data_IF_407269021270
#
_entry.id   IF_407269021270
#
_cell.length_a   1.000
_cell.length_b   1.000
_cell.length_c   1.000
_cell.angle_alpha   90.00
_cell.angle_beta   90.00
_cell.angle_gamma   90.00
#
_symmetry.space_group_name_H-M   'P 1'
#
loop_
_entity.id
_entity.type
_entity.pdbx_description
1 polymer ?
#
# COMPACT_ATOMS: atom_id res chain seq x y z
N UNK A 1 1.72 -8.11 32.85
CA UNK A 1 2.20 -8.49 31.83
C UNK A 1 2.18 -10.09 31.39
N UNK A 2 1.74 -10.44 30.76
CA UNK A 2 1.05 -11.78 30.83
C UNK A 2 2.50 -12.10 29.34
N UNK A 3 3.90 -13.21 29.61
CA UNK A 3 4.44 -13.18 28.39
C UNK A 3 4.20 -14.33 27.56
N UNK A 4 3.45 -13.75 26.39
CA UNK A 4 3.20 -14.52 25.00
C UNK A 4 3.91 -15.62 24.98
N UNK A 5 3.73 -16.91 24.92
CA UNK A 5 4.22 -18.10 24.64
C UNK A 5 4.07 -18.18 22.92
N UNK A 6 5.07 -17.76 22.53
CA UNK A 6 5.09 -17.58 20.88
C UNK A 6 5.18 -19.60 20.33
N UNK A 7 3.99 -19.81 20.15
CA UNK A 7 4.15 -21.44 19.74
C UNK A 7 4.55 -20.78 17.85
N UNK A 8 4.41 -20.04 17.43
CA UNK A 8 4.45 -19.40 15.77
C UNK A 8 5.67 -18.06 15.89
N UNK A 9 6.59 -18.20 15.19
CA UNK A 9 7.49 -16.66 15.16
C UNK A 9 6.38 -15.41 14.12
N UNK A 10 5.35 -15.64 14.71
CA UNK A 10 4.60 -14.51 13.69
C UNK A 10 4.18 -13.27 14.21
N UNK A 11 4.53 -12.25 13.62
CA UNK A 11 4.45 -11.00 14.13
C UNK A 11 2.71 -10.66 13.68
N UNK A 12 2.33 -9.89 14.79
CA UNK A 12 1.05 -9.41 14.10
C UNK A 12 0.85 -7.88 14.31
N UNK A 13 0.67 -6.87 13.09
CA UNK A 13 0.30 -5.97 13.06
C UNK A 13 -1.44 -5.56 12.98
N UNK A 14 -1.56 -3.85 12.67
CA UNK A 14 -3.34 -3.86 12.07
C UNK A 14 -2.75 -2.49 11.42
N UNK A 15 -3.89 -1.99 10.37
CA UNK A 15 -3.97 -0.91 9.93
C UNK A 15 -4.08 0.25 10.21
N UNK A 16 -3.07 1.37 10.32
CA UNK A 16 -3.18 2.97 10.93
C UNK A 16 -5.04 3.31 11.01
N UNK A 17 -5.96 2.84 10.02
CA UNK A 17 -7.15 3.33 10.06
C UNK A 17 -8.21 2.76 10.69
N UNK A 18 -7.62 1.70 11.47
CA UNK A 18 -8.20 0.64 12.55
C UNK A 18 -7.96 0.89 13.97
N UNK A 19 -7.14 2.45 13.73
CA UNK A 19 -6.72 2.02 15.40
C UNK A 19 -7.46 3.85 15.47
N UNK A 20 -7.53 3.61 17.18
CA UNK A 20 -8.66 5.08 17.84
C UNK A 20 -7.38 6.06 18.08
N UNK A 21 -7.09 6.99 16.45
CA UNK A 21 -5.85 8.01 16.90
C UNK A 21 -5.67 7.72 15.68
N UNK A 22 -5.02 8.42 15.09
CA UNK A 22 -4.39 8.47 13.29
C UNK A 22 -3.23 8.96 13.22
N UNK A 23 -2.69 9.03 12.35
CA UNK A 23 -1.78 9.84 11.58
C UNK A 23 -0.48 9.30 12.34
N UNK A 24 0.29 9.98 12.67
CA UNK A 24 1.74 9.61 13.53
C UNK A 24 1.78 9.70 14.91
N UNK A 25 0.30 9.56 15.41
CA UNK A 25 0.14 9.35 16.52
C UNK A 25 -0.38 7.37 16.75
N UNK A 26 -0.36 7.13 15.99
CA UNK A 26 -0.88 5.80 15.85
C UNK A 26 0.17 4.88 15.69
N UNK A 27 1.23 4.85 15.79
CA UNK A 27 2.50 3.59 16.86
C UNK A 27 2.55 3.72 17.72
N UNK A 28 2.37 4.91 18.78
CA UNK A 28 2.13 4.61 20.67
C UNK A 28 1.25 3.74 20.74
N UNK A 29 -0.11 3.63 20.36
CA UNK A 29 -1.08 3.29 20.66
C UNK A 29 -0.50 1.83 19.82
N UNK A 30 -0.15 1.47 18.91
CA UNK A 30 -0.57 -0.04 18.23
C UNK A 30 0.78 -0.67 19.56
N UNK A 31 1.75 -0.13 20.02
CA UNK A 31 3.18 -0.71 21.00
C UNK A 31 2.17 -0.92 22.05
N UNK A 32 1.17 -0.12 22.51
CA UNK A 32 0.54 -0.09 23.68
C UNK A 32 -0.57 -1.15 23.95
N UNK A 33 -1.36 -1.29 22.56
CA UNK A 33 -1.50 -2.79 22.07
C UNK A 33 -0.96 -4.20 22.48
N UNK A 34 0.26 -3.72 22.27
CA UNK A 34 1.35 -4.86 22.40
C UNK A 34 1.25 -5.56 20.94
N UNK A 35 0.87 -4.78 19.51
CA UNK A 35 1.53 -5.52 18.40
C UNK A 35 3.03 -5.17 17.93
N UNK A 36 3.26 -5.52 16.69
CA UNK A 36 4.34 -5.71 16.34
C UNK A 36 4.96 -5.07 15.48
N UNK A 37 3.26 -4.25 14.81
CA UNK A 37 3.67 -3.55 13.36
C UNK A 37 2.40 -2.70 12.92
N UNK A 38 2.27 -1.90 12.29
CA UNK A 38 1.50 -1.28 11.70
C UNK A 38 1.82 -0.91 10.07
N UNK A 39 0.37 -1.36 9.13
CA UNK A 39 0.09 -0.72 8.04
C UNK A 39 0.39 0.44 7.85
N UNK A 40 0.89 1.20 6.78
CA UNK A 40 0.86 3.12 7.37
C UNK A 40 -0.05 3.08 6.09
N UNK A 41 -1.00 4.26 5.95
CA UNK A 41 -1.79 4.60 4.71
C UNK A 41 -1.06 6.05 4.06
N UNK A 42 -1.04 5.75 3.06
CA UNK A 42 -0.20 7.04 2.19
C UNK A 42 -0.89 8.59 2.12
N UNK A 43 -2.60 8.27 2.77
CA UNK A 43 -3.15 9.63 2.52
C UNK A 43 -3.87 9.61 1.21
N UNK A 44 -4.63 10.40 0.93
CA UNK A 44 -5.99 10.86 0.18
C UNK A 44 -5.24 11.84 -0.81
N UNK A 45 -6.12 12.09 -2.33
CA UNK A 45 -5.72 13.17 -3.03
C UNK A 45 -6.83 14.85 -2.22
N UNK A 46 -7.61 14.16 -1.67
CA UNK A 46 -7.88 15.96 -0.79
C UNK A 46 -7.43 16.02 0.04
N UNK A 47 -6.29 15.02 0.83
CA UNK A 47 -5.66 16.04 1.77
C UNK A 47 -4.01 16.02 1.15
N UNK A 48 -3.51 15.96 -0.41
CA UNK A 48 -2.32 15.42 -0.76
C UNK A 48 -1.56 14.96 -0.63
N UNK A 49 -2.05 13.44 -0.16
CA UNK A 49 -1.44 12.50 0.33
C UNK A 49 -0.34 12.48 1.52
N UNK A 50 -1.03 12.80 2.02
CA UNK A 50 0.02 13.06 3.48
C UNK A 50 1.73 12.86 3.80
N UNK A 51 1.95 11.23 3.96
CA UNK A 51 3.14 10.66 3.51
C UNK A 51 3.83 10.90 1.84
N UNK A 52 3.30 11.87 1.23
CA UNK A 52 4.21 12.00 0.19
C UNK A 52 5.19 13.15 0.88
N UNK A 53 5.16 13.85 2.30
CA UNK A 53 5.82 14.83 2.72
C UNK A 53 6.53 14.20 3.73
N UNK A 54 7.78 14.58 3.51
CA UNK A 54 8.98 14.28 3.50
C UNK A 54 9.04 14.69 5.06
N UNK A 55 8.41 15.69 5.93
CA UNK A 55 8.58 15.76 7.32
C UNK A 55 6.94 14.51 7.92
N UNK A 56 6.42 14.38 7.84
CA UNK A 56 5.19 13.14 7.71
C UNK A 56 6.19 11.94 8.17
N UNK A 57 6.85 11.87 7.10
CA UNK A 57 7.94 10.21 6.92
C UNK A 57 8.84 10.57 8.14
N UNK A 58 9.37 11.64 8.32
CA UNK A 58 10.39 11.48 9.73
C UNK A 58 9.64 11.63 10.97
N UNK A 59 8.75 11.64 11.14
CA UNK A 59 7.70 11.91 11.84
C UNK A 59 7.64 10.49 12.38
N UNK A 60 7.03 9.54 11.08
CA UNK A 60 6.57 7.98 11.41
C UNK A 60 8.19 7.19 11.51
N UNK A 61 9.05 7.96 11.07
CA UNK A 61 10.47 7.06 11.40
C UNK A 61 10.86 7.33 12.52
N UNK A 62 10.64 8.78 13.28
CA UNK A 62 10.78 9.04 14.99
C UNK A 62 10.10 8.05 15.76
N UNK A 63 8.56 8.01 15.23
CA UNK A 63 7.75 7.32 16.20
C UNK A 63 8.34 5.56 16.38
N UNK A 64 8.47 4.93 14.60
CA UNK A 64 9.17 3.87 14.57
C UNK A 64 10.27 3.44 15.97
N UNK A 65 11.22 4.28 15.72
CA UNK A 65 12.47 4.14 16.55
C UNK A 65 11.90 4.45 18.21
N UNK A 66 10.89 5.24 18.33
CA UNK A 66 10.48 5.48 19.91
C UNK A 66 9.61 4.38 20.20
N UNK A 67 8.85 3.60 19.66
CA UNK A 67 7.90 2.93 19.78
C UNK A 67 8.21 1.20 19.61
N UNK A 68 8.92 1.15 18.96
CA UNK A 68 9.67 -0.49 18.67
C UNK A 68 8.68 -0.82 17.64
N UNK A 69 8.30 0.06 16.74
CA UNK A 69 6.71 -0.61 15.93
C UNK A 69 7.57 -0.97 14.59
N UNK A 70 7.12 -1.88 13.20
CA UNK A 70 7.20 -2.18 12.14
C UNK A 70 6.42 -1.61 11.12
N UNK A 71 6.76 -1.23 10.46
CA UNK A 71 6.51 -0.59 9.07
C UNK A 71 6.19 -1.58 7.93
N UNK A 72 5.45 -2.92 7.86
CA UNK A 72 5.65 -4.01 6.81
C UNK A 72 5.11 -3.26 5.35
N UNK A 73 4.50 -2.51 5.41
CA UNK A 73 4.18 -1.80 4.07
C UNK A 73 3.37 -0.26 4.12
N UNK A 74 3.21 0.05 2.77
CA UNK A 74 2.45 1.44 2.76
C UNK A 74 1.25 0.83 1.93
N UNK A 75 -0.02 1.22 2.37
CA UNK A 75 -1.49 1.04 2.40
C UNK A 75 -2.08 2.62 1.11
N UNK A 76 -2.44 2.15 -0.36
CA UNK A 76 -3.02 3.38 -0.87
C UNK A 76 -4.06 3.01 -0.98
N UNK A 77 -5.61 3.37 -0.24
CA UNK A 77 -6.83 3.01 -0.27
C UNK A 77 -7.37 3.83 -1.08
N UNK A 78 -6.86 5.15 -1.17
CA UNK A 78 -7.00 6.32 -2.12
C UNK A 78 -7.71 5.56 -3.80
N UNK A 79 -7.15 4.45 -4.11
CA UNK A 79 -8.10 3.50 -5.41
C UNK A 79 -9.30 3.81 -5.03
N UNK A 80 -10.00 3.38 -4.13
CA UNK A 80 -11.02 3.44 -3.97
C UNK A 80 -12.06 5.01 -4.20
N UNK A 81 -11.33 5.95 -4.55
CA UNK A 81 -11.87 7.14 -5.06
C UNK A 81 -11.29 7.12 -6.28
N UNK A 82 -10.17 7.37 -6.37
CA UNK A 82 -9.30 7.80 -7.63
C UNK A 82 -9.01 6.99 -8.78
N UNK A 83 -9.49 6.62 -9.84
CA UNK A 83 -9.20 5.22 -10.62
C UNK A 83 -7.51 5.10 -11.28
N UNK A 84 -7.78 3.93 -10.66
CA UNK A 84 -6.22 3.83 -10.86
C UNK A 84 -5.77 2.98 -12.13
N UNK A 85 -6.33 2.67 -13.09
CA UNK A 85 -6.71 2.03 -14.50
C UNK A 85 -7.00 3.31 -15.68
N UNK A 86 -6.73 4.64 -14.97
CA UNK A 86 -6.94 5.63 -16.06
C UNK A 86 -5.57 5.81 -16.87
N UNK A 87 -5.93 5.90 -18.53
CA UNK A 87 -5.62 5.67 -19.45
C UNK A 87 -4.60 6.82 -19.79
N UNK A 88 -3.32 6.88 -20.45
CA UNK A 88 -3.23 8.30 -21.18
C UNK A 88 -3.90 8.97 -22.07
N UNK A 89 -3.79 10.08 -21.72
CA UNK A 89 -4.80 11.19 -22.38
C UNK A 89 -5.50 11.45 -21.91
N UNK A 90 -6.52 11.04 -20.23
CA UNK A 90 -7.55 11.33 -19.97
C UNK A 90 -6.54 12.33 -18.45
N UNK A 91 -7.78 13.41 -17.92
CA UNK A 91 -7.43 14.48 -17.33
C UNK A 91 -6.99 14.07 -15.90
N UNK A 92 -7.52 13.06 -15.38
CA UNK A 92 -7.12 12.16 -14.00
C UNK A 92 -5.19 11.30 -14.36
N UNK A 93 -4.72 11.09 -15.63
CA UNK A 93 -3.58 10.38 -15.72
C UNK A 93 -2.34 10.98 -14.87
N UNK A 94 -2.06 11.95 -15.03
CA UNK A 94 -1.20 12.59 -14.06
C UNK A 94 -1.05 12.54 -12.84
N UNK A 95 -2.47 13.02 -12.32
CA UNK A 95 -2.87 12.73 -10.99
C UNK A 95 -2.41 11.65 -10.65
N UNK A 96 -2.91 10.08 -10.89
CA UNK A 96 -2.74 9.06 -10.67
C UNK A 96 -1.19 8.93 -10.74
N UNK A 97 -0.79 8.52 -11.89
CA UNK A 97 0.58 8.85 -11.92
C UNK A 97 1.51 9.71 -11.13
N UNK A 98 1.33 10.92 -10.61
CA UNK A 98 1.94 10.94 -9.44
C UNK A 98 2.17 10.94 -8.50
N UNK A 99 0.37 9.87 -7.82
CA UNK A 99 0.29 9.71 -6.83
C UNK A 99 1.17 8.01 -6.42
N UNK A 100 0.81 7.37 -7.65
CA UNK A 100 1.52 5.73 -7.38
C UNK A 100 3.22 5.76 -7.31
N UNK A 101 3.97 7.06 -8.45
CA UNK A 101 4.89 7.16 -7.97
C UNK A 101 5.60 7.52 -6.54
N UNK A 102 4.71 8.56 -6.02
CA UNK A 102 5.33 9.02 -4.87
C UNK A 102 4.58 7.64 -3.26
N UNK A 103 4.05 6.98 -3.91
CA UNK A 103 4.01 5.81 -2.83
C UNK A 103 5.56 5.17 -2.61
N UNK A 104 5.28 5.01 -3.93
CA UNK A 104 7.06 3.98 -4.20
C UNK A 104 7.91 4.89 -3.16
N UNK A 105 8.30 5.72 -3.55
CA UNK A 105 9.37 6.82 -2.92
C UNK A 105 9.26 7.36 -1.51
N UNK A 106 8.23 7.14 -1.40
CA UNK A 106 8.34 7.23 0.38
C UNK A 106 8.47 5.52 0.53
N UNK A 107 8.00 4.20 0.32
CA UNK A 107 8.59 3.53 0.64
C UNK A 107 10.22 2.75 0.74
N UNK A 108 10.67 3.64 -0.11
CA UNK A 108 12.10 3.47 -0.71
C UNK A 108 12.89 4.47 0.62
N UNK A 109 12.18 5.76 1.04
CA UNK A 109 13.00 6.61 1.76
C UNK A 109 13.03 6.18 3.21
N UNK A 110 11.60 5.59 3.57
CA UNK A 110 11.64 4.82 5.04
C UNK A 110 12.06 3.69 4.96
N UNK A 111 12.52 2.50 4.07
CA UNK A 111 13.15 1.49 3.92
C UNK A 111 12.01 0.67 4.31
N UNK A 112 10.50 0.98 3.37
CA UNK A 112 9.22 -0.25 3.69
C UNK A 112 9.25 -1.17 2.63
N UNK A 113 9.24 -2.12 2.33
CA UNK A 113 9.56 -3.32 1.54
C UNK A 113 8.47 -3.58 0.46
N UNK A 114 7.36 -3.04 1.05
CA UNK A 114 6.11 -3.08 0.21
C UNK A 114 5.10 -1.79 -0.27
N UNK A 115 4.44 -1.70 -1.22
CA UNK A 115 3.26 -0.97 -1.66
C UNK A 115 2.11 -1.82 -2.09
N UNK A 116 1.28 -1.36 -1.37
CA UNK A 116 -0.29 -1.95 -2.17
C UNK A 116 -1.08 -1.19 -2.13
N UNK A 117 -1.77 -0.73 -3.33
CA UNK A 117 -2.61 -0.75 -3.83
C UNK A 117 -4.45 -1.31 -3.68
N UNK A 118 -4.80 -0.55 -3.10
CA UNK A 118 -6.50 -0.70 -3.07
C UNK A 118 -6.74 -0.58 -4.48
N UNK A 119 -7.65 -1.53 -5.55
CA UNK A 119 -8.23 -1.77 -6.48
C UNK A 119 -9.96 -2.12 -6.07
N UNK A 120 -10.52 -1.25 -5.88
CA UNK A 120 -12.29 -1.49 -5.39
C UNK A 120 -12.44 -0.19 -6.02
N UNK A 121 -14.10 -0.30 -6.12
CA UNK A 121 -14.57 1.04 -6.33
C UNK A 121 -14.54 1.45 -7.58
N UNK A 122 -13.81 2.66 -7.39
CA UNK A 122 -13.52 3.74 -8.23
C UNK A 122 -12.38 2.77 -9.56
N UNK A 123 -11.46 2.17 -8.96
CA UNK A 123 -10.30 1.15 -9.54
C UNK A 123 -10.58 0.13 -9.80
N UNK A 124 -12.03 -0.31 -9.34
CA UNK A 124 -12.19 -1.96 -9.79
C UNK A 124 -12.22 -2.39 -11.52
N UNK A 125 -11.28 -3.59 -11.34
CA UNK A 125 -11.38 -4.00 -13.17
C UNK A 125 -11.80 -4.79 -13.53
N UNK A 126 -13.28 -4.26 -13.85
CA UNK A 126 -14.25 -5.33 -13.89
C UNK A 126 -14.36 -5.78 -15.48
N UNK A 127 -13.83 -5.07 -16.17
CA UNK A 127 -13.86 -4.86 -17.84
C UNK A 127 -12.38 -5.03 -17.78
N UNK A 128 -12.48 -6.25 -19.69
CA UNK A 128 -11.03 -6.33 -19.93
C UNK A 128 -9.79 -5.10 -20.46
N UNK A 129 -11.05 -4.05 -20.54
CA UNK A 129 -10.12 -2.88 -20.94
C UNK A 129 -9.24 -2.37 -19.87
N UNK A 130 -10.24 -2.28 -18.68
CA UNK A 130 -9.98 -1.45 -17.29
C UNK A 130 -8.88 -2.65 -16.61
N UNK A 131 -8.84 -4.00 -16.61
CA UNK A 131 -7.78 -4.90 -16.33
C UNK A 131 -6.20 -4.73 -17.41
N UNK A 132 -6.55 -4.34 -18.55
CA UNK A 132 -5.00 -4.30 -19.33
C UNK A 132 -4.78 -2.97 -18.76
N UNK A 133 -5.26 -1.80 -18.65
CA UNK A 133 -5.24 -0.43 -18.15
C UNK A 133 -4.17 -0.97 -16.75
N UNK A 134 -4.81 -1.94 -15.84
CA UNK A 134 -4.60 -1.52 -14.52
C UNK A 134 -3.09 -2.90 -14.60
N UNK A 135 -3.00 -3.56 -15.37
CA UNK A 135 -2.06 -4.19 -15.73
C UNK A 135 -0.79 -3.35 -16.71
N UNK A 136 -0.91 -2.36 -17.07
CA UNK A 136 -0.05 -1.33 -17.26
C UNK A 136 0.52 -0.44 -16.59
N UNK A 137 -0.30 -0.05 -15.51
CA UNK A 137 0.14 0.63 -14.42
C UNK A 137 0.84 -0.11 -13.30
N UNK A 138 0.29 -1.12 -13.15
CA UNK A 138 1.61 -1.99 -12.31
C UNK A 138 2.76 -2.68 -12.88
N UNK A 139 2.77 -2.60 -14.50
CA UNK A 139 4.47 -3.13 -14.69
C UNK A 139 5.24 -2.12 -14.93
N UNK A 140 4.91 -0.52 -14.85
CA UNK A 140 5.04 0.31 -14.96
C UNK A 140 5.39 0.50 -13.11
N UNK A 141 4.58 0.42 -12.21
CA UNK A 141 5.17 0.94 -10.90
C UNK A 141 6.20 -0.16 -10.98
N UNK A 142 6.12 -1.80 -11.06
CA UNK A 142 7.49 -2.44 -10.90
C UNK A 142 8.43 -2.11 -11.50
N UNK A 143 8.99 -1.77 -12.22
CA UNK A 143 9.85 -1.52 -13.34
C UNK A 143 10.73 -0.23 -12.60
N UNK A 144 9.81 0.68 -12.06
CA UNK A 144 9.92 1.98 -10.90
C UNK A 144 10.61 1.43 -10.10
N UNK A 145 9.92 0.69 -9.12
CA UNK A 145 10.33 0.13 -8.02
C UNK A 145 11.25 -0.99 -8.18
N UNK A 146 11.88 -1.72 -8.71
CA UNK A 146 12.92 -2.41 -9.04
C UNK A 146 14.24 -2.04 -8.60
N UNK A 147 14.68 -1.28 -9.03
CA UNK A 147 16.01 -0.69 -8.39
C UNK A 147 16.22 -0.30 -6.90
N UNK A 148 14.84 0.18 -6.42
CA UNK A 148 14.46 0.37 -4.68
C UNK A 148 14.45 -0.99 -3.94
N UNK A 149 14.22 -2.10 -4.45
CA UNK A 149 14.04 -3.15 -4.18
C UNK A 149 12.36 -3.21 -3.34
N UNK A 150 11.95 -2.71 -3.90
CA UNK A 150 10.38 -2.75 -3.31
C UNK A 150 8.84 -3.44 -3.86
N UNK A 151 8.77 -4.12 -3.41
CA UNK A 151 7.63 -5.07 -4.05
C UNK A 151 6.17 -4.12 -4.04
N UNK A 152 5.30 -4.38 -4.85
CA UNK A 152 3.83 -4.14 -5.66
C UNK A 152 2.98 -4.53 -5.30
N UNK A 153 2.34 -4.29 -4.88
CA UNK A 153 1.01 -5.81 -4.30
C UNK A 153 0.21 -4.90 -5.18
N UNK A 154 -1.00 -5.79 -5.13
CA UNK A 154 -2.26 -5.46 -5.79
C UNK A 154 -3.65 -5.75 -4.54
N UNK A 155 -4.41 -5.38 -4.16
CA UNK A 155 -5.50 -5.82 -3.13
C UNK A 155 -6.68 -5.77 -4.60
N UNK A 156 -7.61 -6.72 -4.58
CA UNK A 156 -8.55 -6.37 -4.97
C UNK A 156 -10.07 -7.36 -5.12
N UNK A 157 -11.15 -7.08 -5.30
CA UNK A 157 -12.27 -8.31 -5.29
C UNK A 157 -12.13 -9.15 -6.38
N UNK A 158 -11.30 -9.52 -7.34
CA UNK A 158 -11.65 -9.88 -8.75
C UNK A 158 -12.15 -11.12 -8.27
N UNK A 159 -12.23 -12.09 -8.91
CA UNK A 159 -12.57 -13.62 -9.20
C UNK A 159 -11.11 -14.32 -9.24
N UNK A 160 -10.82 -15.70 -8.67
CA UNK A 160 -9.58 -15.80 -8.64
C UNK A 160 -8.79 -16.11 -10.01
N UNK A 161 -9.75 -16.27 -11.37
CA UNK A 161 -9.42 -16.45 -12.40
C UNK A 161 -8.75 -14.93 -13.10
N UNK A 162 -9.53 -13.55 -12.56
CA UNK A 162 -9.36 -12.66 -12.93
C UNK A 162 -7.40 -11.98 -12.45
N UNK A 163 -7.79 -12.06 -11.11
CA UNK A 163 -6.42 -12.25 -10.47
C UNK A 163 -5.26 -12.89 -10.94
N UNK A 164 -5.28 -14.14 -11.22
CA UNK A 164 -4.68 -14.78 -11.90
C UNK A 164 -4.15 -14.04 -13.50
N UNK A 165 -4.95 -13.88 -14.47
CA UNK A 165 -4.88 -13.46 -15.37
C UNK A 165 -3.97 -11.84 -15.17
N UNK A 166 -4.54 -10.85 -14.23
CA UNK A 166 -3.87 -9.79 -13.61
C UNK A 166 -2.51 -10.43 -13.71
N UNK A 167 -1.74 -11.33 -12.53
CA UNK A 167 -0.85 -11.74 -12.35
C UNK A 167 0.42 -11.71 -13.63
N UNK A 168 -0.45 -12.87 -14.55
CA UNK A 168 0.26 -12.84 -16.10
C UNK A 168 0.28 -11.62 -17.16
N UNK A 169 -0.30 -10.67 -16.48
CA UNK A 169 -0.60 -9.39 -17.77
C UNK A 169 0.49 -8.59 -17.41
N UNK A 170 1.01 -8.47 -15.67
CA UNK A 170 1.58 -7.79 -15.48
C UNK A 170 3.23 -8.11 -15.45
N UNK A 171 3.60 -9.53 -15.61
CA UNK A 171 4.77 -10.13 -15.64
C UNK A 171 5.88 -9.54 -14.68
N UNK A 172 5.55 -9.44 -13.52
CA UNK A 172 7.13 -8.87 -12.55
C UNK A 172 7.48 -9.61 -11.59
N UNK A 173 8.16 -9.87 -11.74
CA UNK A 173 8.97 -10.33 -10.26
C UNK A 173 8.84 -10.12 -9.34
N UNK A 174 8.81 -8.82 -8.80
CA UNK A 174 8.16 -7.80 -8.03
C UNK A 174 6.96 -7.31 -7.38
N UNK A 175 6.12 -8.27 -8.37
CA UNK A 175 4.65 -8.41 -8.18
C UNK A 175 3.75 -8.67 -7.74
N UNK A 176 2.93 -8.15 -6.76
CA UNK A 176 2.22 -10.03 -5.75
C UNK A 176 0.45 -9.48 -5.68
N UNK A 177 0.15 -10.40 -5.18
CA UNK A 177 -1.67 -10.36 -4.67
C UNK A 177 -1.32 -9.98 -3.03
N UNK A 178 -1.99 -9.30 -2.55
CA UNK A 178 -2.46 -8.49 -1.14
C UNK A 178 -3.62 -9.25 -0.88
N UNK A 179 -3.20 -10.37 0.07
CA UNK A 179 -4.30 -11.27 0.20
C UNK A 179 -5.07 -10.62 1.20
N UNK A 180 -6.75 -10.74 1.19
CA UNK A 180 -7.23 -9.95 2.53
C UNK A 180 -8.51 -11.19 2.47
N UNK A 181 -8.58 -11.81 3.89
CA UNK A 181 -9.20 -13.51 3.66
C UNK A 181 -11.33 -12.60 3.84
N UNK A 182 -11.25 -11.31 3.53
CA UNK A 182 -12.75 -10.84 3.62
C UNK A 182 -13.31 -9.78 2.19
N UNK A 183 -12.39 -10.35 1.29
CA UNK A 183 -12.42 -10.05 -0.18
C UNK A 183 -13.06 -10.81 -0.95
#
# INVERSE_FOLDING_TARGET
MRKRQNYMNVKLGICNFCVPGTGVFAPQIVSEMGLDGMSIEFGSYEHGWALSQKKIMDLYLDAQQKYGIEYPNIGCSDGDNVPFYTPQGDPMYDAVQHWVTKAVDAAAYMKIPMVFFSNFNASLADTEEKLENTAKRYRYLCDYAADKGIEISCENPLSVEKQLQLVEMVDRENFSLFYDSDN
#
